data_IF_257432889897
#
_entry.id   IF_257432889897
#
_cell.length_a   1.000
_cell.length_b   1.000
_cell.length_c   1.000
_cell.angle_alpha   90.00
_cell.angle_beta   90.00
_cell.angle_gamma   90.00
#
_symmetry.space_group_name_H-M   'P 1'
#
loop_
_entity.id
_entity.type
_entity.pdbx_description
1 polymer ?
#
# COMPACT_ATOMS: atom_id res chain seq x y z
N UNK A 1 45.94 -14.88 8.64
CA UNK A 1 45.02 -14.28 7.40
C UNK A 1 43.98 -14.89 7.46
N UNK A 2 43.43 -16.34 8.13
CA UNK A 2 42.64 -16.44 8.61
C UNK A 2 41.26 -15.86 9.84
N UNK A 3 41.70 -14.81 10.75
CA UNK A 3 41.65 -14.34 11.74
C UNK A 3 40.57 -12.94 11.10
N UNK A 4 41.53 -12.49 10.59
CA UNK A 4 41.18 -11.25 9.58
C UNK A 4 39.83 -11.76 8.70
N UNK A 5 39.72 -12.77 7.83
CA UNK A 5 38.85 -13.21 6.97
C UNK A 5 37.91 -13.77 7.68
N UNK A 6 37.69 -14.06 8.81
CA UNK A 6 36.66 -14.05 9.81
C UNK A 6 35.99 -12.92 10.30
N UNK A 7 36.59 -12.30 10.72
CA UNK A 7 36.84 -11.25 11.20
C UNK A 7 35.81 -9.86 10.41
N UNK A 8 36.17 -9.97 9.27
CA UNK A 8 35.62 -9.42 7.60
C UNK A 8 34.02 -9.36 7.23
N UNK A 9 34.35 -11.30 7.14
CA UNK A 9 33.22 -11.98 6.91
C UNK A 9 32.03 -11.84 8.01
N UNK A 10 32.37 -11.83 9.33
CA UNK A 10 31.72 -11.59 10.62
C UNK A 10 30.98 -10.19 10.91
N UNK A 11 31.71 -9.36 10.43
CA UNK A 11 31.39 -8.08 10.14
C UNK A 11 30.07 -7.37 9.14
N UNK A 12 30.28 -8.52 8.06
CA UNK A 12 29.58 -8.00 6.62
C UNK A 12 28.20 -9.32 7.07
N UNK A 13 28.26 -10.23 7.61
CA UNK A 13 27.23 -11.03 7.87
C UNK A 13 26.69 -10.39 9.20
N UNK A 14 26.88 -9.78 9.96
CA UNK A 14 26.36 -9.35 11.21
C UNK A 14 25.51 -8.15 10.44
N UNK A 15 26.08 -7.52 9.29
CA UNK A 15 25.57 -6.33 8.93
C UNK A 15 24.84 -6.86 7.70
N UNK A 16 24.50 -7.80 7.35
CA UNK A 16 23.27 -8.45 6.23
C UNK A 16 22.19 -8.43 7.55
N UNK A 17 22.56 -9.49 8.47
CA UNK A 17 21.59 -10.15 9.24
C UNK A 17 20.57 -8.44 9.99
N UNK A 18 21.28 -7.83 10.30
CA UNK A 18 20.74 -6.45 10.88
C UNK A 18 20.27 -5.65 10.04
N UNK A 19 20.35 -5.49 8.77
CA UNK A 19 19.59 -4.91 7.53
C UNK A 19 18.49 -5.85 7.21
N UNK A 20 18.32 -7.15 7.31
CA UNK A 20 17.09 -8.04 7.34
C UNK A 20 16.52 -8.05 7.90
N UNK A 21 16.80 -7.85 9.45
CA UNK A 21 15.90 -7.80 10.35
C UNK A 21 15.15 -6.42 10.64
N UNK A 22 15.53 -4.85 10.58
CA UNK A 22 15.05 -3.82 9.93
C UNK A 22 14.05 -4.15 8.92
N UNK A 23 14.40 -4.46 7.94
CA UNK A 23 13.52 -4.48 6.45
C UNK A 23 12.18 -5.55 6.89
N UNK A 24 12.72 -6.53 7.65
CA UNK A 24 11.51 -7.80 7.88
C UNK A 24 10.42 -6.54 9.61
N UNK A 25 10.95 -6.62 10.22
CA UNK A 25 10.46 -5.84 11.04
C UNK A 25 9.34 -4.96 10.29
N UNK A 26 10.07 -3.83 9.49
CA UNK A 26 9.02 -2.76 9.24
C UNK A 26 8.30 -3.25 8.15
N UNK A 27 8.34 -4.37 7.06
CA UNK A 27 7.29 -5.31 6.69
C UNK A 27 6.57 -5.69 7.64
N UNK A 28 6.57 -6.45 8.60
CA UNK A 28 5.79 -6.72 9.81
C UNK A 28 5.16 -5.89 10.57
N UNK A 29 5.12 -4.59 10.73
CA UNK A 29 5.09 -3.48 11.21
C UNK A 29 3.68 -2.83 10.16
N UNK A 30 4.03 -2.58 9.44
CA UNK A 30 3.24 -1.87 8.07
C UNK A 30 1.90 -2.71 7.50
N UNK A 31 2.10 -4.39 7.54
CA UNK A 31 1.02 -5.54 7.29
C UNK A 31 0.55 -5.47 8.66
N UNK A 32 0.98 -4.97 10.21
CA UNK A 32 -0.25 -4.93 10.92
C UNK A 32 -1.03 -3.93 11.73
N UNK A 33 -0.47 -2.93 10.83
CA UNK A 33 -1.69 -1.78 10.83
C UNK A 33 -2.97 -1.97 10.60
N UNK A 34 -3.99 -1.29 11.55
CA UNK A 34 -5.40 -1.61 11.37
C UNK A 34 -5.77 -0.79 10.15
N UNK A 35 -6.62 -1.32 9.49
CA UNK A 35 -7.14 -0.95 8.21
C UNK A 35 -6.42 -1.14 6.73
N UNK A 36 -4.95 -1.72 7.20
CA UNK A 36 -3.77 -1.97 5.95
C UNK A 36 -4.01 -2.98 5.03
N UNK A 37 -4.13 -3.04 3.82
CA UNK A 37 -4.52 -3.57 2.56
C UNK A 37 -3.07 -3.86 1.52
N UNK A 38 -3.16 -4.91 1.34
CA UNK A 38 -1.99 -5.33 -0.01
C UNK A 38 -2.76 -4.84 -1.33
N UNK A 39 -1.45 -4.08 -2.24
CA UNK A 39 -2.61 -3.23 -3.66
C UNK A 39 -1.28 -2.82 -4.32
N UNK A 40 -1.57 -2.57 -5.45
CA UNK A 40 -0.87 -1.81 -6.55
C UNK A 40 -1.29 -0.34 -6.76
N UNK A 41 -0.55 0.86 -7.14
CA UNK A 41 -0.86 2.23 -7.34
C UNK A 41 -0.11 2.68 -8.79
N UNK A 42 -1.35 3.51 -9.09
CA UNK A 42 -0.80 4.25 -10.70
C UNK A 42 -1.28 5.53 -10.31
N UNK A 43 -0.72 6.53 -11.12
CA UNK A 43 -1.56 7.66 -11.91
C UNK A 43 -1.77 7.50 -12.82
N UNK A 44 -2.91 7.97 -13.50
CA UNK A 44 -3.87 7.87 -14.35
C UNK A 44 -3.39 9.48 -15.12
N UNK A 45 -3.74 10.22 -14.74
CA UNK A 45 -3.46 11.19 -14.62
C UNK A 45 -3.20 12.55 -13.75
N UNK A 46 -2.48 13.64 -14.07
CA UNK A 46 -1.60 15.02 -12.98
C UNK A 46 -0.31 14.33 -12.67
N UNK A 47 0.17 14.75 -11.75
CA UNK A 47 1.64 14.41 -11.09
C UNK A 47 1.00 14.60 -9.14
N UNK A 48 1.47 13.03 -8.98
CA UNK A 48 1.82 12.76 -7.16
C UNK A 48 3.36 12.25 -7.28
N UNK A 49 3.87 12.78 -6.09
CA UNK A 49 5.62 12.95 -6.58
C UNK A 49 5.73 11.68 -5.39
N UNK A 50 6.55 10.99 -6.08
CA UNK A 50 6.99 9.29 -5.87
C UNK A 50 5.72 8.18 -6.71
N UNK A 51 4.70 8.54 -7.17
CA UNK A 51 4.43 8.26 -8.02
C UNK A 51 4.55 8.01 -9.68
N UNK A 52 3.89 7.24 -10.27
CA UNK A 52 4.36 6.89 -12.12
C UNK A 52 3.23 6.20 -12.37
N UNK A 53 3.02 6.72 -13.61
CA UNK A 53 1.98 5.96 -14.53
C UNK A 53 2.23 4.31 -14.60
N UNK A 54 3.00 3.61 -14.10
CA UNK A 54 3.03 2.76 -14.31
C UNK A 54 2.42 2.35 -12.71
N UNK A 55 1.43 1.25 -12.98
CA UNK A 55 1.25 -0.14 -11.40
C UNK A 55 2.63 -0.16 -11.07
N UNK A 56 2.37 0.65 -9.62
CA UNK A 56 3.68 -0.29 -8.28
C UNK A 56 3.14 -0.50 -6.85
N UNK A 57 3.60 -1.55 -6.57
CA UNK A 57 3.19 -1.98 -5.65
C UNK A 57 3.70 -1.95 -4.19
N UNK A 58 2.66 -2.06 -3.41
CA UNK A 58 2.50 -1.18 -1.95
C UNK A 58 1.37 -2.01 -0.75
N UNK A 59 1.59 -1.17 -0.01
CA UNK A 59 0.61 -1.23 0.88
C UNK A 59 -0.14 -0.13 1.13
N UNK A 60 -1.33 -0.10 1.27
CA UNK A 60 -2.46 1.09 1.62
C UNK A 60 -2.87 1.24 3.16
N UNK A 61 -3.30 2.28 3.42
CA UNK A 61 -4.51 2.04 4.78
C UNK A 61 -5.11 4.00 4.53
N UNK A 62 -6.22 3.65 4.98
CA UNK A 62 -6.60 5.78 5.17
C UNK A 62 -6.35 5.64 6.44
N UNK A 63 -6.32 7.26 6.42
CA UNK A 63 -6.36 7.66 7.84
C UNK A 63 -7.16 9.37 7.34
N UNK A 64 -8.32 9.04 7.83
CA UNK A 64 -9.19 10.00 7.14
C UNK A 64 -9.76 9.64 5.94
N UNK A 65 -9.70 10.45 5.29
CA UNK A 65 -10.09 11.05 3.62
C UNK A 65 -8.36 10.85 2.97
N UNK A 66 -7.18 10.53 3.62
CA UNK A 66 -6.02 10.56 3.21
C UNK A 66 -5.43 8.94 2.91
N UNK A 67 -5.05 8.37 1.94
CA UNK A 67 -4.80 7.62 1.74
C UNK A 67 -3.37 7.27 2.03
N UNK A 68 -2.64 6.74 2.69
CA UNK A 68 -1.23 6.41 3.21
C UNK A 68 -0.54 5.50 2.32
N UNK A 69 0.38 5.42 1.48
CA UNK A 69 0.56 4.53 0.63
C UNK A 69 2.03 4.39 0.89
N UNK A 70 2.21 3.15 1.47
CA UNK A 70 3.92 2.60 1.97
C UNK A 70 4.26 1.61 0.51
N UNK A 71 5.40 2.22 -0.26
CA UNK A 71 5.75 1.40 -1.11
C UNK A 71 6.64 0.09 -1.19
N UNK A 72 6.51 -0.91 -1.71
CA UNK A 72 7.20 -2.26 -1.77
C UNK A 72 8.57 -2.35 -2.84
N UNK A 73 9.35 -2.73 -2.58
CA UNK A 73 9.43 -4.04 -1.64
C UNK A 73 10.01 -3.28 0.19
N UNK A 74 10.95 -2.12 -0.31
CA UNK A 74 11.61 -1.78 0.96
C UNK A 74 11.01 -1.26 1.94
N UNK A 75 9.30 -0.54 1.71
CA UNK A 75 9.08 0.18 2.59
C UNK A 75 9.16 0.83 3.42
N UNK A 76 10.01 2.10 2.73
CA UNK A 76 11.06 2.62 3.50
C UNK A 76 10.17 4.43 3.08
N UNK A 77 9.14 4.18 2.01
CA UNK A 77 8.92 5.69 1.61
C UNK A 77 6.91 5.31 1.99
N UNK A 78 6.93 6.59 2.32
CA UNK A 78 4.91 6.57 2.49
C UNK A 78 5.16 7.69 1.67
N UNK A 79 3.86 7.43 0.91
CA UNK A 79 3.28 8.64 0.03
C UNK A 79 1.87 8.95 0.36
N UNK A 80 1.31 10.18 0.76
CA UNK A 80 0.28 11.10 1.71
C UNK A 80 -0.47 10.99 -0.07
N UNK A 81 -1.98 10.73 -0.09
CA UNK A 81 -2.62 10.99 -1.17
C UNK A 81 -3.92 11.40 -0.47
N UNK A 82 -3.96 12.87 -0.55
CA UNK A 82 -5.53 13.15 -0.06
C UNK A 82 -6.29 12.76 -1.40
N UNK A 83 -7.50 11.96 -0.69
CA UNK A 83 -8.34 11.80 -1.96
C UNK A 83 -9.48 13.05 -1.56
N UNK A 84 -10.07 13.43 -2.40
CA UNK A 84 -11.44 14.44 -2.67
C UNK A 84 -12.40 13.73 -2.55
N UNK A 85 -12.42 12.57 -3.37
CA UNK A 85 -13.98 11.45 -4.35
C UNK A 85 -13.25 10.28 -4.23
N UNK A 86 -13.67 9.38 -4.55
CA UNK A 86 -13.76 7.80 -5.08
C UNK A 86 -14.76 8.45 -6.42
N UNK A 87 -14.12 8.07 -7.21
CA UNK A 87 -15.30 8.59 -8.56
C UNK A 87 -15.34 7.43 -9.91
N UNK A 88 -14.90 6.43 -9.25
CA UNK A 88 -15.00 4.67 -10.22
C UNK A 88 -14.92 3.77 -9.20
N UNK A 89 -15.48 2.50 -8.97
CA UNK A 89 -15.40 1.42 -8.89
C UNK A 89 -15.38 -0.08 -9.71
N UNK A 90 -14.28 -0.46 -10.13
CA UNK A 90 -14.35 -1.39 -11.58
C UNK A 90 -13.63 -2.58 -10.86
N UNK A 91 -13.71 -3.96 -11.47
CA UNK A 91 -13.01 -4.84 -11.67
C UNK A 91 -11.89 -4.84 -13.10
N UNK A 92 -10.27 -4.78 -12.00
CA UNK A 92 -9.24 -5.04 -12.76
C UNK A 92 -9.42 -5.74 -14.58
N UNK A 93 -8.80 -5.14 -15.82
CA UNK A 93 -9.00 -6.15 -16.49
C UNK A 93 -7.79 -7.10 -16.73
N UNK A 94 -8.12 -7.77 -17.23
CA UNK A 94 -7.36 -9.35 -17.53
C UNK A 94 -5.77 -9.32 -17.58
N UNK A 95 -4.76 -9.26 -16.68
CA UNK A 95 -3.56 -8.66 -16.41
C UNK A 95 -2.76 -7.28 -16.20
N UNK A 96 -3.60 -6.41 -15.83
CA UNK A 96 -3.64 -5.03 -15.76
C UNK A 96 -3.31 -4.91 -14.62
N UNK A 97 -3.04 -5.69 -13.53
CA UNK A 97 -2.29 -5.35 -12.32
C UNK A 97 -1.73 -6.81 -11.89
N UNK A 98 -0.19 -7.09 -11.80
CA UNK A 98 0.05 -8.33 -11.60
C UNK A 98 0.31 -8.43 -10.51
N UNK A 99 0.31 -9.97 -9.65
CA UNK A 99 0.47 -10.29 -8.60
C UNK A 99 -0.09 -9.71 -7.23
N UNK A 100 -1.37 -9.19 -7.40
CA UNK A 100 -2.46 -9.37 -6.30
C UNK A 100 -3.30 -9.93 -5.94
N UNK A 101 -3.43 -11.53 -7.21
CA UNK A 101 -4.12 -12.41 -7.12
C UNK A 101 -5.11 -12.67 -8.13
N UNK A 102 -6.28 -13.47 -8.07
CA UNK A 102 -7.06 -13.32 -9.06
C UNK A 102 -8.74 -12.22 -8.62
N UNK A 103 -8.85 -11.95 -10.26
CA UNK A 103 -9.86 -11.02 -10.04
C UNK A 103 -9.66 -9.60 -9.21
N UNK A 104 -8.60 -9.00 -8.91
CA UNK A 104 -8.51 -7.43 -8.49
C UNK A 104 -9.37 -6.39 -8.26
N UNK A 105 -9.54 -5.69 -7.51
CA UNK A 105 -10.85 -4.38 -7.67
C UNK A 105 -9.76 -3.40 -7.68
N UNK A 106 -10.09 -2.69 -8.77
CA UNK A 106 -9.84 -0.98 -8.73
C UNK A 106 -10.48 0.52 -8.78
N UNK A 107 -9.84 0.79 -7.47
CA UNK A 107 -10.68 2.37 -7.33
C UNK A 107 -9.80 3.08 -8.39
N UNK A 108 -10.82 4.58 -8.57
CA UNK A 108 -10.10 5.70 -9.18
C UNK A 108 -10.77 7.10 -7.95
N UNK A 109 -9.25 7.34 -7.45
CA UNK A 109 -9.86 8.30 -6.48
C UNK A 109 -9.14 9.81 -7.24
N UNK A 110 -10.00 10.91 -7.15
CA UNK A 110 -9.58 12.03 -7.97
C UNK A 110 -9.32 13.06 -6.38
N UNK A 111 -8.23 13.35 -6.65
CA UNK A 111 -7.18 14.37 -5.91
C UNK A 111 -7.49 15.83 -6.34
N UNK A 112 -6.53 16.91 -6.09
CA UNK A 112 -6.71 18.15 -6.15
C UNK A 112 -5.91 18.45 -8.31
N UNK A 113 -4.64 17.69 -7.76
CA UNK A 113 -4.15 18.04 -9.01
C UNK A 113 -3.84 16.97 -9.77
N UNK A 114 -4.38 15.66 -9.30
CA UNK A 114 -4.52 14.58 -10.17
C UNK A 114 -5.40 13.55 -9.76
N UNK A 115 -5.28 12.19 -10.58
CA UNK A 115 -6.24 10.95 -10.57
C UNK A 115 -5.41 10.06 -10.26
N UNK A 116 -5.19 9.55 -9.09
CA UNK A 116 -4.56 8.57 -9.30
C UNK A 116 -5.74 6.61 -9.11
N UNK A 117 -5.15 5.69 -9.67
CA UNK A 117 -5.74 3.94 -9.71
C UNK A 117 -4.90 3.48 -8.87
N UNK A 118 -6.03 2.40 -7.73
CA UNK A 118 -5.43 2.11 -6.54
C UNK A 118 -6.09 0.95 -6.61
N UNK A 119 -5.79 -0.27 -6.66
CA UNK A 119 -6.08 -1.36 -6.70
C UNK A 119 -5.47 -2.61 -5.56
N UNK A 120 -6.65 -3.48 -5.12
CA UNK A 120 -6.50 -4.51 -4.10
C UNK A 120 -6.93 -5.96 -4.94
N UNK A 121 -6.57 -6.61 -3.90
CA UNK A 121 -7.41 -7.97 -4.10
C UNK A 121 -9.24 -7.41 -3.54
N UNK A 122 -10.08 -8.51 -4.50
CA UNK A 122 -11.66 -8.28 -3.78
C UNK A 122 -12.04 -8.29 -2.52
N UNK A 123 -11.47 -9.09 -2.38
CA UNK A 123 -11.37 -9.42 -0.13
C UNK A 123 -11.04 -7.97 0.53
N UNK A 124 -10.45 -7.58 -0.26
CA UNK A 124 -10.27 -5.93 0.79
C UNK A 124 -10.74 -4.87 0.26
N UNK A 125 -12.01 -5.17 -0.19
CA UNK A 125 -12.63 -4.03 -1.33
C UNK A 125 -13.20 -3.07 -0.26
N UNK A 126 -13.57 -3.16 1.24
CA UNK A 126 -14.22 -2.19 1.93
C UNK A 126 -12.76 -1.38 2.43
N UNK A 127 -11.39 -2.11 3.00
CA UNK A 127 -10.76 -1.46 3.25
C UNK A 127 -9.60 -0.52 1.69
N UNK A 128 -10.17 -1.14 0.63
CA UNK A 128 -9.65 -0.71 -0.32
C UNK A 128 -10.34 1.46 -0.72
N UNK A 129 -11.26 0.84 -0.48
CA UNK A 129 -12.81 1.95 -0.48
C UNK A 129 -13.03 3.12 0.54
N UNK A 130 -11.92 2.77 1.94
CA UNK A 130 -11.70 3.72 3.32
C UNK A 130 -12.91 3.80 3.73
N UNK A 131 -13.04 5.42 3.77
CA UNK A 131 -14.05 5.93 4.59
C UNK A 131 -15.44 5.96 2.98
N UNK A 132 -14.73 6.08 1.71
CA UNK A 132 -16.33 6.37 1.02
C UNK A 132 -17.15 4.83 0.86
N UNK A 133 -16.31 3.85 1.52
CA UNK A 133 -16.91 2.66 1.41
C UNK A 133 -18.98 2.97 2.21
N UNK A 134 -18.48 3.15 3.79
CA UNK A 134 -19.79 3.61 4.26
C UNK A 134 -20.84 4.79 3.83
N UNK A 135 -19.91 5.99 2.51
CA UNK A 135 -21.25 6.72 2.19
C UNK A 135 -21.96 6.20 0.96
N UNK A 136 -21.27 5.17 0.45
CA UNK A 136 -21.77 4.09 -0.85
C UNK A 136 -22.27 2.70 0.17
N UNK A 137 -22.57 2.10 1.20
CA UNK A 137 -22.82 1.44 1.90
C UNK A 137 -22.90 1.43 3.04
N UNK A 138 -23.88 2.55 3.20
CA UNK A 138 -24.21 2.59 4.94
C UNK A 138 -24.65 1.83 5.64
N UNK A 139 -25.23 0.69 5.65
CA UNK A 139 -25.35 -0.86 6.40
C UNK A 139 -24.45 -1.69 6.90
N UNK A 140 -22.84 -1.18 5.82
CA UNK A 140 -21.86 -2.64 6.44
C UNK A 140 -20.83 -1.45 6.98
N UNK A 141 -20.47 -2.06 8.49
CA UNK A 141 -19.42 -1.30 9.20
C UNK A 141 -17.78 -1.33 8.79
N UNK A 142 -17.41 -0.75 8.49
CA UNK A 142 -15.79 -0.42 8.02
C UNK A 142 -15.12 -1.22 9.25
N UNK A 143 -13.95 -2.16 8.70
CA UNK A 143 -13.41 -3.04 9.17
C UNK A 143 -11.97 -2.46 10.09
N UNK A 144 -11.89 -1.22 9.50
CA UNK A 144 -10.98 -0.22 10.12
C UNK A 144 -11.05 0.72 10.82
N UNK A 145 -12.25 1.09 11.26
CA UNK A 145 -12.72 2.06 12.54
C UNK A 145 -11.97 1.75 14.07
N UNK A 146 -10.96 2.28 14.44
CA UNK A 146 -10.85 2.31 16.11
C UNK A 146 -11.97 1.91 16.62
N UNK A 147 -12.28 1.01 17.51
CA UNK A 147 -12.83 0.38 18.33
C UNK A 147 -12.34 1.57 19.71
N UNK A 148 -13.21 2.60 20.19
CA UNK A 148 -13.45 3.23 21.45
C UNK A 148 -13.61 2.26 22.36
N UNK A 149 -11.97 2.17 23.21
CA UNK A 149 -12.51 1.57 24.11
C UNK A 149 -11.52 2.36 25.05
#
# INVERSE_FOLDING_TARGET
MLIALLAVLGVDLAVVAAFAAVVYGRKRWVKRQPGAFRGAIRIESGKINGLRSKWSRGYGHWVRDILVWTKAPFLLRNILIPADALTQQRPAQQREVRRLGDEPTVIRLKTDDAVAEVAAKTDNVALLMGPYHHALYPDVRYPGTPTDT
#
